data_IF_618938952963
#
_entry.id   IF_618938952963
#
_cell.length_a   1.000
_cell.length_b   1.000
_cell.length_c   1.000
_cell.angle_alpha   90.00
_cell.angle_beta   90.00
_cell.angle_gamma   90.00
#
_symmetry.space_group_name_H-M   'P 1'
#
loop_
_entity.id
_entity.type
_entity.pdbx_description
1 polymer ?
#
# COMPACT_ATOMS: atom_id res chain seq x y z
N UNK A 1 -16.13 -23.54 15.68
CA UNK A 1 -15.55 -23.18 14.90
C UNK A 1 -14.30 -22.57 15.58
N UNK A 2 -13.38 -23.10 15.02
CA UNK A 2 -11.87 -22.86 16.03
C UNK A 2 -10.92 -21.99 15.08
N UNK A 3 -9.98 -21.80 15.61
CA UNK A 3 -9.10 -20.41 14.77
C UNK A 3 -8.15 -20.93 13.71
N UNK A 4 -7.72 -22.42 14.31
CA UNK A 4 -6.99 -23.82 13.07
C UNK A 4 -7.79 -23.75 11.91
N UNK A 5 -8.82 -24.35 12.28
CA UNK A 5 -10.29 -24.23 10.97
C UNK A 5 -9.58 -22.94 10.11
N UNK A 6 -10.38 -21.64 10.55
CA UNK A 6 -9.93 -20.67 9.63
C UNK A 6 -8.94 -20.55 9.10
N UNK A 7 -7.77 -20.70 9.46
CA UNK A 7 -6.44 -20.37 9.13
C UNK A 7 -5.99 -21.56 7.82
N UNK A 8 -6.50 -22.82 8.10
CA UNK A 8 -6.48 -24.16 7.38
C UNK A 8 -7.29 -23.32 6.16
N UNK A 9 -8.42 -23.11 5.97
CA UNK A 9 -9.58 -22.61 5.07
C UNK A 9 -8.92 -21.24 4.56
N UNK A 10 -8.34 -20.59 5.10
CA UNK A 10 -7.39 -19.05 4.10
C UNK A 10 -7.05 -19.12 3.62
N UNK A 11 -6.06 -20.50 4.13
CA UNK A 11 -4.73 -21.29 3.28
C UNK A 11 -5.34 -21.47 1.95
N UNK A 12 -6.26 -22.63 2.12
CA UNK A 12 -6.84 -22.93 0.74
C UNK A 12 -7.50 -21.83 0.09
N UNK A 13 -8.19 -21.03 0.35
CA UNK A 13 -9.05 -20.16 -0.40
C UNK A 13 -7.54 -18.98 -1.58
N UNK A 14 -6.35 -19.10 -0.31
CA UNK A 14 -5.24 -17.63 -1.27
C UNK A 14 -4.31 -18.58 -1.97
N UNK A 15 -4.28 -19.99 -1.76
CA UNK A 15 -3.62 -21.06 -2.66
C UNK A 15 -4.33 -21.53 -3.68
N UNK A 16 -5.77 -21.85 -3.74
CA UNK A 16 -6.54 -22.19 -4.81
C UNK A 16 -6.19 -23.90 -4.95
N UNK A 17 -5.67 -23.89 -3.86
CA UNK A 17 -5.49 -25.86 -3.99
C UNK A 17 -5.14 -26.27 -2.22
N UNK A 18 -5.77 -27.31 -2.54
CA UNK A 18 -5.76 -28.05 -0.70
C UNK A 18 -4.17 -28.81 -0.91
N UNK A 19 -3.58 -28.86 -2.09
CA UNK A 19 -1.96 -29.53 -1.81
C UNK A 19 -0.80 -28.44 -1.68
N UNK A 20 -0.94 -27.24 -2.54
CA UNK A 20 -0.03 -26.54 -2.25
C UNK A 20 -0.30 -25.58 -0.72
N UNK A 21 -1.60 -25.55 -0.57
CA UNK A 21 -2.39 -25.20 0.92
C UNK A 21 -1.55 -25.69 2.18
N UNK A 22 -1.52 -27.23 1.77
CA UNK A 22 -0.91 -27.97 2.77
C UNK A 22 0.76 -27.91 2.52
N UNK A 23 1.26 -27.69 1.66
CA UNK A 23 3.43 -27.47 1.48
C UNK A 23 3.18 -26.18 2.17
N UNK A 24 2.45 -24.84 2.27
CA UNK A 24 2.46 -23.55 2.84
C UNK A 24 2.66 -23.46 4.30
N UNK A 25 1.41 -24.55 4.84
CA UNK A 25 1.03 -24.34 6.55
C UNK A 25 2.36 -25.47 6.65
N UNK A 26 2.82 -26.27 6.24
CA UNK A 26 3.98 -27.29 6.35
C UNK A 26 2.54 -28.67 7.35
N UNK A 27 1.88 -28.58 6.39
CA UNK A 27 0.78 -29.79 6.67
C UNK A 27 0.55 -31.48 5.62
N UNK A 28 -0.22 -32.09 6.44
CA UNK A 28 -0.73 -32.77 5.09
C UNK A 28 -1.81 -33.15 4.29
N UNK A 29 -2.18 -33.54 3.25
CA UNK A 29 -3.78 -32.59 2.36
C UNK A 29 -4.61 -33.32 3.03
N UNK A 30 -4.42 -34.34 3.15
CA UNK A 30 -5.58 -35.70 4.23
C UNK A 30 -6.22 -34.79 5.24
N UNK A 31 -4.98 -34.11 6.54
CA UNK A 31 -5.31 -33.46 7.24
C UNK A 31 -5.93 -31.90 7.09
N UNK A 32 -5.66 -31.20 5.99
CA UNK A 32 -6.22 -29.89 5.10
C UNK A 32 -7.52 -30.49 4.69
N UNK A 33 -7.88 -31.25 4.15
CA UNK A 33 -9.32 -31.91 3.28
C UNK A 33 -10.01 -32.32 4.73
N UNK A 34 -9.58 -32.81 5.61
CA UNK A 34 -10.37 -33.40 6.83
C UNK A 34 -10.90 -31.70 7.39
N UNK A 35 -9.87 -31.37 7.90
CA UNK A 35 -10.21 -29.82 8.76
C UNK A 35 -11.43 -29.02 8.17
N UNK A 36 -11.26 -28.50 6.82
CA UNK A 36 -12.24 -28.18 5.55
C UNK A 36 -13.55 -28.46 5.84
N UNK A 37 -13.56 -29.97 5.68
CA UNK A 37 -15.24 -30.72 5.95
C UNK A 37 -15.63 -30.48 6.75
N UNK A 38 -14.75 -30.64 8.28
CA UNK A 38 -15.59 -30.26 9.57
C UNK A 38 -15.89 -29.00 9.41
N UNK A 39 -15.38 -28.10 9.20
CA UNK A 39 -16.00 -26.79 9.11
C UNK A 39 -17.08 -26.76 8.05
N UNK A 40 -16.99 -27.27 6.77
CA UNK A 40 -18.50 -27.37 6.30
C UNK A 40 -19.31 -27.90 6.94
N UNK A 41 -19.16 -28.88 7.64
CA UNK A 41 -20.06 -29.65 8.48
C UNK A 41 -20.69 -28.57 9.25
N UNK A 42 -19.85 -27.98 10.18
CA UNK A 42 -20.16 -27.24 11.35
C UNK A 42 -21.32 -26.24 10.87
N UNK A 43 -20.52 -25.38 9.71
CA UNK A 43 -21.26 -24.25 8.99
C UNK A 43 -22.68 -24.85 8.39
N UNK A 44 -22.86 -26.04 8.16
CA UNK A 44 -24.10 -26.37 7.25
C UNK A 44 -23.71 -26.10 5.68
N UNK A 45 -22.83 -25.41 5.56
CA UNK A 45 -22.38 -24.38 4.14
C UNK A 45 -21.22 -25.71 3.48
N UNK A 46 -21.29 -25.24 1.86
CA UNK A 46 -20.24 -25.88 1.37
C UNK A 46 -19.64 -24.28 0.99
N UNK A 47 -18.24 -24.52 1.40
CA UNK A 47 -17.14 -23.49 1.32
C UNK A 47 -16.52 -23.21 -0.15
N UNK A 48 -16.24 -24.52 -0.64
CA UNK A 48 -15.68 -24.96 -2.37
C UNK A 48 -16.09 -25.13 -2.97
N UNK A 49 -15.71 -25.17 -4.29
CA UNK A 49 -16.27 -25.94 -5.15
C UNK A 49 -14.93 -26.55 -5.95
N UNK A 50 -14.76 -27.81 -6.09
CA UNK A 50 -13.64 -28.62 -6.77
C UNK A 50 -13.88 -28.18 -8.79
N UNK A 51 -12.66 -27.79 -9.00
CA UNK A 51 -12.81 -27.85 -10.48
C UNK A 51 -11.56 -28.65 -10.92
N UNK A 52 -11.29 -28.72 -12.32
CA UNK A 52 -10.24 -29.74 -12.97
C UNK A 52 -8.95 -28.88 -12.68
N UNK A 53 -8.88 -27.33 -12.44
CA UNK A 53 -8.01 -26.71 -12.02
C UNK A 53 -7.51 -26.18 -10.66
N UNK A 54 -8.05 -26.74 -9.87
CA UNK A 54 -8.07 -26.77 -8.60
C UNK A 54 -9.13 -26.11 -7.48
N UNK A 55 -9.48 -25.53 -6.98
CA UNK A 55 -10.54 -24.78 -6.36
C UNK A 55 -11.12 -23.52 -6.40
N UNK A 56 -12.04 -23.28 -6.29
CA UNK A 56 -13.07 -21.94 -6.16
C UNK A 56 -13.71 -22.17 -4.83
N UNK A 57 -13.67 -20.28 -4.12
CA UNK A 57 -14.92 -19.97 -3.47
C UNK A 57 -16.11 -20.34 -3.74
N UNK A 58 -17.10 -21.03 -2.89
CA UNK A 58 -18.62 -20.82 -2.87
C UNK A 58 -19.05 -19.10 -2.65
N UNK A 59 -19.83 -18.48 -2.88
CA UNK A 59 -21.01 -17.34 -2.45
C UNK A 59 -20.30 -17.80 -0.68
N UNK A 60 -21.33 -18.69 -0.02
CA UNK A 60 -20.55 -19.12 1.66
C UNK A 60 -19.43 -19.02 1.83
N UNK A 61 -18.29 -19.16 1.09
CA UNK A 61 -17.21 -19.37 1.01
C UNK A 61 -16.58 -17.68 0.98
N UNK A 62 -17.18 -17.04 0.04
CA UNK A 62 -16.53 -15.87 -0.11
C UNK A 62 -16.41 -14.84 0.89
N UNK A 63 -17.91 -14.72 2.04
CA UNK A 63 -18.74 -14.60 3.00
C UNK A 63 -17.20 -14.78 3.95
N UNK A 64 -17.38 -15.97 4.02
CA UNK A 64 -16.55 -16.67 5.29
C UNK A 64 -15.13 -15.99 5.27
N UNK A 65 -14.36 -15.90 4.22
CA UNK A 65 -12.97 -15.46 3.92
C UNK A 65 -13.18 -13.97 4.53
N UNK A 66 -13.87 -13.07 4.33
CA UNK A 66 -14.24 -11.59 4.66
C UNK A 66 -13.80 -12.14 6.32
N UNK A 67 -15.21 -12.40 7.13
CA UNK A 67 -14.81 -12.96 8.41
C UNK A 67 -14.19 -13.74 9.07
N UNK A 68 -13.37 -14.75 8.18
CA UNK A 68 -12.22 -15.26 8.60
C UNK A 68 -11.26 -14.73 8.91
N UNK A 69 -10.63 -13.93 8.22
CA UNK A 69 -9.66 -12.50 7.66
C UNK A 69 -9.59 -11.84 9.42
N UNK A 70 -10.62 -11.38 9.51
CA UNK A 70 -10.84 -10.85 11.04
C UNK A 70 -10.70 -11.21 11.80
N UNK A 71 -11.45 -12.73 12.49
CA UNK A 71 -11.26 -13.19 13.44
C UNK A 71 -9.82 -13.52 13.58
N UNK A 72 -9.04 -14.12 12.41
CA UNK A 72 -7.67 -14.25 12.60
C UNK A 72 -7.12 -13.40 13.17
N UNK A 73 -7.37 -11.74 12.33
CA UNK A 73 -6.47 -11.11 12.88
C UNK A 73 -6.39 -10.49 13.91
N UNK A 74 -8.00 -10.29 14.80
CA UNK A 74 -8.05 -9.95 16.16
C UNK A 74 -7.67 -10.74 16.84
N UNK A 75 -7.68 -11.81 17.21
CA UNK A 75 -6.68 -12.99 17.64
C UNK A 75 -5.01 -12.78 17.61
N UNK A 76 -4.93 -12.74 16.73
CA UNK A 76 -2.98 -12.21 16.72
C UNK A 76 -3.24 -10.97 17.40
N UNK A 77 -3.74 -9.72 16.88
CA UNK A 77 -3.71 -8.29 17.68
C UNK A 77 -3.78 -8.89 19.17
N UNK A 78 -5.19 -9.36 19.44
CA UNK A 78 -5.13 -9.62 21.03
C UNK A 78 -4.00 -10.12 21.53
N UNK A 79 -3.06 -11.40 20.97
CA UNK A 79 -2.22 -12.14 21.16
C UNK A 79 -1.27 -11.19 21.79
N UNK A 80 -0.77 -10.16 20.81
CA UNK A 80 0.60 -8.90 20.56
C UNK A 80 0.51 -8.59 21.32
N UNK A 81 -1.11 -7.68 21.87
CA UNK A 81 -1.37 -6.60 22.92
C UNK A 81 -0.64 -7.45 24.50
N UNK A 82 -1.29 -8.55 24.44
CA UNK A 82 -1.43 -9.24 25.58
C UNK A 82 0.26 -10.35 25.95
N UNK A 83 1.09 -9.87 24.99
CA UNK A 83 2.70 -10.29 25.25
C UNK A 83 3.42 -9.05 26.20
N UNK A 84 2.69 -8.17 26.36
CA UNK A 84 3.19 -7.21 27.51
C UNK A 84 5.06 -6.91 26.76
N UNK A 85 5.18 -6.39 25.07
CA UNK A 85 6.22 -5.96 24.50
C UNK A 85 5.81 -5.04 23.72
N UNK A 86 6.71 -4.20 24.59
CA UNK A 86 7.18 -2.76 24.07
C UNK A 86 7.84 -3.02 22.54
N UNK A 87 8.45 -4.11 22.59
CA UNK A 87 9.38 -4.02 20.85
C UNK A 87 8.66 -4.39 19.88
N UNK A 88 8.57 -3.64 18.93
CA UNK A 88 7.98 -3.93 17.32
C UNK A 88 8.14 -5.58 17.21
N UNK A 89 7.06 -6.11 17.02
CA UNK A 89 7.70 -8.00 16.47
C UNK A 89 6.07 -8.16 15.92
N UNK A 90 6.39 -9.53 14.84
CA UNK A 90 5.37 -10.29 14.52
C UNK A 90 4.73 -9.46 12.76
N UNK A 91 3.27 -9.92 12.49
CA UNK A 91 3.22 -9.66 11.00
C UNK A 91 2.58 -7.96 11.03
N UNK A 92 3.27 -7.42 10.26
CA UNK A 92 2.80 -6.42 9.59
C UNK A 92 2.27 -6.08 8.17
N UNK A 93 0.54 -5.52 8.07
CA UNK A 93 0.60 -6.38 6.76
C UNK A 93 0.45 -4.80 6.08
N UNK A 94 0.63 -3.75 5.28
CA UNK A 94 0.15 -2.95 4.76
C UNK A 94 -0.10 -2.65 3.37
N UNK A 95 -0.60 -1.70 2.91
CA UNK A 95 -1.18 -1.10 1.88
C UNK A 95 -0.56 0.23 1.28
N UNK A 96 -0.44 0.21 -0.21
CA UNK A 96 0.07 1.41 -0.41
C UNK A 96 -0.10 1.36 -1.75
N UNK A 97 -0.78 3.07 -2.18
CA UNK A 97 -0.68 3.02 -3.69
C UNK A 97 0.89 2.96 -4.35
N UNK A 98 1.12 2.54 -5.52
CA UNK A 98 1.47 2.01 -6.29
C UNK A 98 2.99 3.23 -6.18
N UNK A 99 3.00 4.04 -6.89
CA UNK A 99 3.76 5.23 -6.09
C UNK A 99 4.56 5.80 -5.16
N UNK A 100 3.76 5.49 -4.19
CA UNK A 100 4.00 5.45 -2.65
C UNK A 100 5.03 4.58 -2.67
N UNK A 101 4.72 3.61 -2.98
CA UNK A 101 5.11 2.06 -2.60
C UNK A 101 6.83 2.22 -3.80
N UNK A 102 6.67 2.65 -4.53
CA UNK A 102 8.01 3.07 -5.39
C UNK A 102 8.91 4.10 -5.00
N UNK A 103 8.66 4.96 -4.65
CA UNK A 103 9.23 6.58 -4.11
C UNK A 103 9.38 6.00 -2.86
N UNK A 104 8.47 6.11 -1.77
CA UNK A 104 8.52 6.94 -0.13
C UNK A 104 8.69 5.85 0.27
N UNK A 105 7.92 4.35 0.19
CA UNK A 105 8.53 3.87 1.20
C UNK A 105 9.67 2.82 1.33
N UNK A 106 10.18 2.78 0.29
CA UNK A 106 11.67 1.63 0.03
C UNK A 106 12.77 2.56 1.32
N UNK A 107 13.06 3.85 1.38
CA UNK A 107 13.97 4.04 2.47
C UNK A 107 13.32 4.21 3.89
N UNK A 108 12.12 4.13 4.10
CA UNK A 108 11.34 3.84 5.25
C UNK A 108 11.64 2.51 5.87
N UNK A 109 10.93 1.14 4.73
CA UNK A 109 11.04 0.09 4.61
C UNK A 109 12.54 -0.93 5.34
N UNK A 110 13.35 -0.23 4.42
CA UNK A 110 14.74 -0.71 4.35
C UNK A 110 15.10 -0.37 5.95
N UNK A 111 15.03 1.18 6.48
CA UNK A 111 15.73 1.59 7.85
C UNK A 111 14.77 0.61 8.40
N UNK A 112 13.36 0.48 8.82
CA UNK A 112 12.03 0.02 9.69
C UNK A 112 13.01 -1.56 9.57
N UNK A 113 12.97 -2.42 8.87
CA UNK A 113 13.78 -3.76 8.59
C UNK A 113 15.00 -3.77 9.19
N UNK A 114 15.54 -2.88 9.43
CA UNK A 114 17.32 -2.83 10.16
C UNK A 114 16.54 -2.70 11.63
N UNK A 115 16.00 -1.33 12.15
CA UNK A 115 15.59 -1.43 13.54
C UNK A 115 14.90 -2.88 14.11
N UNK A 116 13.76 -3.09 13.40
CA UNK A 116 12.83 -3.88 13.89
C UNK A 116 12.57 -5.16 13.01
N UNK A 117 13.95 -6.23 12.88
CA UNK A 117 13.70 -7.58 12.15
C UNK A 117 13.75 -8.54 12.80
N UNK A 118 12.35 -8.44 14.10
CA UNK A 118 11.58 -9.94 14.44
C UNK A 118 9.52 -9.65 13.60
N UNK A 119 9.89 -8.09 12.78
CA UNK A 119 8.80 -7.73 12.03
C UNK A 119 8.61 -8.34 10.82
N UNK A 120 7.99 -9.23 10.48
CA UNK A 120 7.65 -9.57 9.35
C UNK A 120 6.57 -8.69 8.53
N UNK A 121 7.26 -7.89 7.15
CA UNK A 121 6.16 -7.16 6.97
C UNK A 121 5.97 -7.76 5.31
N UNK A 122 4.64 -7.46 5.54
CA UNK A 122 3.76 -7.74 3.88
C UNK A 122 3.62 -6.24 3.37
N UNK A 123 4.07 -6.11 2.21
CA UNK A 123 3.06 -4.88 1.59
C UNK A 123 2.03 -5.26 -0.27
N UNK A 124 0.81 -4.62 -0.40
CA UNK A 124 0.16 -4.88 -1.35
C UNK A 124 0.21 -3.40 -2.07
N UNK A 125 0.41 -3.50 -3.28
CA UNK A 125 -0.09 -2.42 -4.03
C UNK A 125 -1.66 -2.21 -4.94
N UNK A 126 -2.23 -1.06 -4.38
CA UNK A 126 -3.64 -1.16 -5.07
C UNK A 126 -4.03 0.59 -5.36
N UNK A 127 -5.30 0.29 -5.76
CA UNK A 127 -5.72 1.68 -6.11
C UNK A 127 -6.30 2.39 -4.95
N UNK A 128 -6.91 3.49 -4.49
CA UNK A 128 -7.15 3.91 -3.21
C UNK A 128 -8.63 2.96 -2.78
N UNK A 129 -9.46 3.08 -3.80
CA UNK A 129 -10.62 2.43 -3.22
C UNK A 129 -10.65 1.07 -3.44
N UNK A 130 -9.93 0.34 -3.80
CA UNK A 130 -8.97 -1.25 -2.94
C UNK A 130 -8.41 -1.12 -1.84
N UNK A 131 -7.66 -0.31 -1.56
CA UNK A 131 -6.95 -0.55 -0.20
C UNK A 131 -7.94 0.48 0.92
N UNK A 132 -8.53 1.36 0.63
CA UNK A 132 -10.00 0.97 1.32
C UNK A 132 -10.63 0.18 2.26
N UNK A 133 -11.26 -0.67 0.79
CA UNK A 133 -12.07 -1.74 1.03
C UNK A 133 -10.80 -2.76 1.68
N UNK A 134 -9.60 -2.84 1.63
CA UNK A 134 -8.92 -3.67 2.45
C UNK A 134 -8.76 -3.41 3.71
N UNK A 135 -8.10 -2.28 3.96
CA UNK A 135 -8.41 -1.56 5.60
C UNK A 135 -9.90 -1.80 5.78
N UNK A 136 -10.99 -1.55 5.38
CA UNK A 136 -11.88 -1.57 5.91
C UNK A 136 -12.25 -3.64 6.36
N UNK A 137 -11.93 -4.40 5.09
CA UNK A 137 -12.19 -5.63 5.46
C UNK A 137 -10.88 -6.42 6.37
N UNK A 138 -10.38 -5.40 7.05
CA UNK A 138 -9.17 -6.22 7.84
C UNK A 138 -8.07 -7.16 7.04
N UNK A 139 -7.51 -6.50 5.67
CA UNK A 139 -6.94 -7.55 5.17
C UNK A 139 -5.53 -7.18 5.28
N UNK A 140 -5.36 -5.57 5.09
CA UNK A 140 -4.09 -4.78 5.95
C UNK A 140 -4.42 -3.94 7.40
N UNK A 141 -3.43 -4.01 8.15
CA UNK A 141 -3.63 -3.73 9.24
C UNK A 141 -3.45 -1.59 8.85
N UNK A 142 -3.33 -1.43 7.75
CA UNK A 142 -3.08 -0.19 7.65
C UNK A 142 -2.97 0.35 5.56
N UNK A 143 -3.23 1.81 5.21
CA UNK A 143 -2.41 1.71 4.14
C UNK A 143 -2.64 2.75 3.67
N UNK A 144 -1.34 3.19 2.71
CA UNK A 144 -1.57 5.09 2.32
C UNK A 144 -1.82 5.17 1.24
N UNK A 145 -2.92 6.17 1.03
CA UNK A 145 -4.15 6.62 0.20
C UNK A 145 -3.41 7.87 -0.11
N UNK A 146 -4.18 8.58 -1.40
CA UNK A 146 -4.29 9.74 -1.87
C UNK A 146 -5.29 10.42 -1.20
N UNK A 147 -4.93 11.25 -1.03
CA UNK A 147 -6.17 12.24 -0.33
C UNK A 147 -7.43 11.66 0.87
N UNK A 148 -7.61 13.06 1.66
CA UNK A 148 -8.49 12.35 3.43
C UNK A 148 -10.16 11.69 2.34
N UNK A 149 -10.66 10.79 3.15
CA UNK A 149 -11.76 10.52 2.58
C UNK A 149 -12.82 10.57 3.46
N UNK A 150 -14.29 10.78 3.28
CA UNK A 150 -15.44 10.77 4.31
C UNK A 150 -15.76 9.47 4.66
N UNK A 151 -14.90 8.92 5.41
CA UNK A 151 -15.54 7.42 6.44
C UNK A 151 -15.72 7.22 7.61
N UNK A 152 -16.56 6.88 8.29
CA UNK A 152 -17.10 6.70 9.56
C UNK A 152 -15.85 6.10 10.08
N UNK A 153 -15.61 4.77 9.70
CA UNK A 153 -14.95 3.92 10.07
C UNK A 153 -12.96 3.99 9.92
N UNK A 154 -12.46 4.96 9.04
CA UNK A 154 -11.57 5.20 9.00
C UNK A 154 -10.59 6.16 10.02
N UNK A 155 -9.54 5.78 10.32
CA UNK A 155 -8.70 6.53 11.44
C UNK A 155 -7.67 7.55 10.05
N UNK A 156 -7.25 8.54 10.20
CA UNK A 156 -6.78 8.66 8.83
C UNK A 156 -5.87 9.89 9.53
N UNK A 157 -4.95 10.16 8.89
CA UNK A 157 -3.57 11.54 8.80
C UNK A 157 -2.89 11.05 7.88
N UNK A 158 -1.95 12.69 8.21
CA UNK A 158 -1.16 13.42 6.59
C UNK A 158 -0.04 12.23 6.97
N UNK A 159 0.46 11.84 5.95
CA UNK A 159 2.16 11.66 5.96
C UNK A 159 2.90 12.25 4.88
N UNK A 160 2.83 12.13 3.81
CA UNK A 160 3.53 12.72 2.57
C UNK A 160 2.49 13.88 2.07
N UNK A 161 3.19 15.05 1.83
CA UNK A 161 3.10 16.05 0.54
C UNK A 161 3.68 15.65 -0.99
N UNK A 162 2.80 15.76 -2.07
CA UNK A 162 2.86 15.62 -3.18
C UNK A 162 2.82 16.49 -3.76
N UNK A 163 3.46 17.13 -5.13
CA UNK A 163 3.17 17.75 -6.08
C UNK A 163 2.77 17.52 -7.44
N UNK A 164 1.71 17.43 -7.77
CA UNK A 164 1.25 16.92 -9.00
C UNK A 164 1.92 16.98 -10.12
N UNK A 165 2.29 16.55 -11.31
CA UNK A 165 2.94 17.07 -12.50
C UNK A 165 2.09 16.90 -13.89
N UNK A 166 1.59 17.35 -14.79
CA UNK A 166 1.56 16.92 -15.82
C UNK A 166 3.32 16.33 -16.46
N UNK A 167 2.65 15.18 -17.54
CA UNK A 167 4.26 14.64 -17.73
C UNK A 167 4.05 14.23 -19.35
N UNK A 168 4.68 14.64 -20.37
CA UNK A 168 4.96 14.17 -21.75
C UNK A 168 5.99 13.99 -22.12
N UNK A 169 6.03 13.32 -23.30
CA UNK A 169 7.88 13.32 -24.04
C UNK A 169 7.96 14.95 -24.78
N UNK A 170 6.89 15.20 -24.81
CA UNK A 170 7.72 16.85 -25.76
C UNK A 170 7.45 17.53 -24.83
N UNK A 171 8.36 19.03 -24.98
CA UNK A 171 8.15 19.94 -23.74
C UNK A 171 7.69 20.85 -24.36
N UNK A 172 6.28 21.62 -23.61
CA UNK A 172 4.98 22.63 -24.08
C UNK A 172 5.94 23.74 -23.42
N UNK A 173 5.74 24.70 -24.29
CA UNK A 173 6.41 26.28 -23.55
C UNK A 173 5.21 26.84 -22.49
N UNK A 174 4.09 26.50 -22.29
CA UNK A 174 3.10 26.64 -21.29
C UNK A 174 2.45 25.31 -21.06
N UNK A 175 1.19 25.57 -20.20
CA UNK A 175 0.51 24.43 -19.51
C UNK A 175 -0.63 24.53 -21.07
N UNK A 176 -0.77 26.13 -21.29
CA UNK A 176 -2.27 26.47 -22.35
C UNK A 176 -1.73 25.78 -23.70
N UNK A 177 -0.41 25.66 -23.71
CA UNK A 177 0.43 24.85 -25.21
C UNK A 177 -0.40 23.55 -25.35
N UNK A 178 0.06 23.31 -24.17
CA UNK A 178 -0.39 21.63 -23.76
C UNK A 178 -1.60 21.30 -23.69
N UNK A 179 -2.52 21.65 -23.35
CA UNK A 179 -4.07 21.78 -23.12
C UNK A 179 -4.66 22.11 -24.57
N UNK A 180 -4.11 22.63 -25.33
CA UNK A 180 -4.28 22.97 -27.03
C UNK A 180 -4.41 22.01 -27.39
N UNK A 181 -3.57 21.02 -27.36
CA UNK A 181 -3.31 19.21 -28.11
C UNK A 181 -3.86 18.55 -27.73
N UNK A 182 -4.52 18.88 -26.57
CA UNK A 182 -5.03 17.48 -25.55
C UNK A 182 -6.02 16.76 -26.13
N UNK A 183 -7.01 17.52 -27.20
CA UNK A 183 -8.15 16.52 -27.59
C UNK A 183 -7.45 15.99 -28.58
N UNK A 184 -6.07 15.74 -28.78
CA UNK A 184 -5.55 14.93 -30.25
C UNK A 184 -4.51 14.41 -29.40
N UNK A 185 -4.19 13.95 -27.63
CA UNK A 185 -3.15 13.27 -26.97
C UNK A 185 -4.10 12.43 -26.37
N UNK A 186 -3.63 11.07 -26.06
CA UNK A 186 -4.01 10.10 -25.48
C UNK A 186 -4.03 10.32 -23.68
N UNK A 187 -4.44 10.35 -23.09
CA UNK A 187 -4.18 10.20 -21.55
C UNK A 187 -4.28 9.18 -20.45
N UNK A 188 -2.83 8.76 -20.55
CA UNK A 188 -2.40 7.35 -19.47
C UNK A 188 -2.53 7.68 -18.24
N UNK A 189 -3.61 6.86 -17.86
CA UNK A 189 -4.00 6.54 -16.32
C UNK A 189 -3.88 5.53 -16.05
N UNK A 190 -4.06 5.33 -14.25
CA UNK A 190 -4.17 4.25 -13.56
C UNK A 190 -5.44 3.42 -13.49
N UNK A 191 -5.56 2.22 -13.25
CA UNK A 191 -7.15 1.73 -12.98
C UNK A 191 -8.09 2.82 -12.14
N UNK A 192 -9.30 2.51 -12.75
CA UNK A 192 -10.32 2.98 -11.83
C UNK A 192 -10.22 2.91 -10.45
N UNK A 193 -10.59 3.98 -9.90
CA UNK A 193 -10.11 3.74 -8.47
C UNK A 193 -8.68 4.56 -7.91
N UNK A 194 -7.74 4.70 -9.39
CA UNK A 194 -6.77 6.18 -8.55
C UNK A 194 -7.14 7.16 -7.97
N UNK A 195 -6.55 7.46 -7.03
CA UNK A 195 -6.56 9.09 -6.93
C UNK A 195 -6.29 9.99 -7.85
N UNK A 196 -5.08 9.93 -7.89
CA UNK A 196 -4.44 10.78 -9.02
C UNK A 196 -5.20 10.90 -10.76
N UNK A 197 -5.76 9.53 -11.16
CA UNK A 197 -7.19 9.82 -12.12
C UNK A 197 -8.52 10.41 -11.48
N UNK A 198 -8.41 10.81 -10.53
CA UNK A 198 -10.10 11.38 -10.07
C UNK A 198 -9.15 12.53 -10.05
N UNK A 199 -8.20 12.80 -9.67
CA UNK A 199 -7.97 14.41 -9.82
C UNK A 199 -7.46 14.95 -11.45
N UNK A 200 -7.01 14.01 -12.04
CA UNK A 200 -7.11 14.47 -13.86
C UNK A 200 -8.46 14.51 -13.96
N UNK A 201 -8.91 13.67 -14.19
CA UNK A 201 -10.68 13.66 -14.31
C UNK A 201 -11.41 15.10 -14.12
N UNK A 202 -11.15 15.43 -12.82
CA UNK A 202 -11.52 16.30 -11.75
C UNK A 202 -11.22 17.79 -12.70
N UNK A 203 -9.99 17.76 -12.55
CA UNK A 203 -9.47 18.84 -13.26
C UNK A 203 -9.87 19.10 -15.06
N UNK A 204 -10.09 17.90 -15.57
CA UNK A 204 -10.86 18.24 -17.26
C UNK A 204 -11.95 18.45 -16.89
N UNK A 205 -12.68 17.95 -16.16
CA UNK A 205 -14.26 18.54 -15.76
C UNK A 205 -14.63 20.09 -15.43
N UNK A 206 -13.75 20.39 -14.95
CA UNK A 206 -13.73 22.08 -14.03
C UNK A 206 -12.93 23.01 -15.77
N UNK A 207 -12.14 22.49 -15.96
CA UNK A 207 -11.59 23.00 -17.49
C UNK A 207 -12.43 23.26 -19.13
N UNK A 208 -12.64 22.40 -18.83
CA UNK A 208 -13.81 21.68 -19.67
C UNK A 208 -12.81 21.01 -21.32
N UNK A 209 -11.95 20.56 -20.56
CA UNK A 209 -10.83 19.87 -21.36
C UNK A 209 -11.43 18.35 -21.72
N UNK A 210 -11.64 17.89 -22.85
CA UNK A 210 -11.33 16.84 -23.57
C UNK A 210 -10.52 15.93 -24.21
N UNK A 211 -10.00 14.87 -23.51
CA UNK A 211 -8.64 14.61 -24.04
C UNK A 211 -9.22 13.49 -25.29
N UNK A 212 -8.71 13.02 -26.30
CA UNK A 212 -8.80 12.75 -27.33
C UNK A 212 -8.99 11.06 -27.19
N UNK A 213 -7.94 10.39 -26.20
CA UNK A 213 -8.36 8.91 -25.73
C UNK A 213 -7.97 8.78 -24.26
N UNK A 214 -8.71 8.09 -23.90
CA UNK A 214 -8.03 7.63 -22.31
C UNK A 214 -7.58 5.79 -22.32
N UNK A 215 -6.33 6.14 -22.14
CA UNK A 215 -5.40 4.59 -22.33
C UNK A 215 -5.55 4.54 -21.20
N UNK A 216 -5.90 3.09 -20.21
CA UNK A 216 -5.56 2.63 -18.62
C UNK A 216 -4.54 1.60 -19.10
N UNK A 217 -3.65 1.81 -18.29
CA UNK A 217 -2.42 0.68 -17.69
C UNK A 217 -2.28 0.34 -15.91
N UNK A 218 -1.84 -0.61 -15.65
CA UNK A 218 -1.68 -1.51 -14.58
C UNK A 218 -0.36 -0.94 -13.55
N UNK A 219 0.65 -0.31 -14.24
CA UNK A 219 1.79 -0.07 -13.21
C UNK A 219 2.41 1.21 -13.56
N UNK A 220 2.84 1.72 -13.26
CA UNK A 220 3.87 2.84 -13.28
C UNK A 220 4.64 2.90 -14.19
N UNK A 221 5.78 1.66 -14.13
CA UNK A 221 6.84 1.44 -15.59
C UNK A 221 5.92 1.69 -16.83
N UNK A 222 5.02 1.05 -16.55
CA UNK A 222 4.25 1.15 -18.23
C UNK A 222 3.57 2.34 -18.32
N UNK A 223 2.93 3.13 -18.05
CA UNK A 223 2.68 4.38 -17.56
C UNK A 223 3.91 5.12 -18.43
N UNK A 224 5.06 5.46 -17.79
CA UNK A 224 6.10 6.34 -17.50
C UNK A 224 7.14 5.63 -19.62
N UNK A 225 6.97 4.63 -19.78
CA UNK A 225 7.46 4.13 -21.04
C UNK A 225 6.65 4.88 -22.22
N UNK A 226 5.34 4.42 -22.09
CA UNK A 226 4.31 4.84 -22.74
C UNK A 226 5.01 6.32 -23.31
N UNK A 227 4.25 6.93 -21.75
CA UNK A 227 4.54 8.54 -21.98
C UNK A 227 5.90 8.76 -22.99
N UNK A 228 7.23 7.95 -22.72
CA UNK A 228 8.69 8.67 -22.77
C UNK A 228 8.63 8.40 -24.80
N UNK A 229 7.80 7.34 -24.82
CA UNK A 229 7.63 6.67 -26.27
C UNK A 229 6.69 7.91 -27.05
N UNK A 230 6.13 8.53 -26.48
CA UNK A 230 5.45 9.89 -27.03
C UNK A 230 3.95 9.44 -27.44
N UNK A 231 3.80 7.78 -26.74
CA UNK A 231 1.97 8.20 -26.86
C UNK A 231 0.80 9.01 -26.23
N UNK A 232 0.89 9.61 -25.59
CA UNK A 232 0.55 10.47 -24.64
C UNK A 232 1.11 11.27 -23.32
N UNK A 233 0.17 11.93 -22.37
CA UNK A 233 0.27 12.40 -21.30
C UNK A 233 -0.08 11.81 -20.43
N UNK A 234 0.36 11.89 -19.17
CA UNK A 234 -0.13 11.04 -17.37
C UNK A 234 -0.31 12.72 -16.46
N UNK A 235 -1.03 12.19 -15.48
CA UNK A 235 -0.78 12.65 -14.09
C UNK A 235 -0.17 12.03 -13.35
N UNK A 236 1.48 13.07 -12.44
CA UNK A 236 1.77 11.79 -11.36
C UNK A 236 2.91 12.96 -10.54
N UNK A 237 2.94 12.18 -9.35
CA UNK A 237 3.23 12.81 -8.34
C UNK A 237 5.15 13.62 -8.88
N UNK A 238 5.34 14.89 -8.60
CA UNK A 238 7.05 15.04 -8.98
C UNK A 238 8.20 14.26 -8.62
N UNK A 239 8.45 13.81 -7.92
CA UNK A 239 9.31 12.95 -7.15
C UNK A 239 9.09 11.28 -8.31
N UNK A 240 8.33 11.26 -8.35
CA UNK A 240 8.15 10.16 -9.58
C UNK A 240 8.94 10.29 -10.73
N UNK A 241 8.32 11.46 -11.21
CA UNK A 241 9.13 11.79 -12.61
C UNK A 241 10.41 12.03 -12.56
N UNK A 242 11.17 12.49 -11.44
CA UNK A 242 12.39 13.21 -11.26
C UNK A 242 13.22 11.81 -11.20
N UNK A 243 12.27 10.41 -10.28
CA UNK A 243 13.47 9.40 -10.41
C UNK A 243 13.40 8.68 -11.81
N UNK A 244 12.55 8.91 -12.53
CA UNK A 244 12.54 8.51 -13.73
C UNK A 244 13.41 9.27 -15.02
N UNK A 245 13.44 10.56 -14.92
CA UNK A 245 13.93 11.88 -15.86
C UNK A 245 15.42 11.06 -16.61
N UNK A 246 16.03 10.82 -15.24
CA UNK A 246 17.52 10.57 -15.39
C UNK A 246 17.86 9.49 -16.38
N UNK A 247 16.59 8.33 -16.24
CA UNK A 247 16.35 7.52 -17.58
C UNK A 247 15.60 7.48 -19.04
N UNK A 248 15.05 8.06 -18.79
CA UNK A 248 13.80 8.52 -20.07
C UNK A 248 13.82 10.10 -20.21
N UNK A 249 13.90 10.98 -21.39
CA UNK A 249 13.23 12.07 -21.83
C UNK A 249 11.92 12.67 -21.88
N UNK A 250 11.32 12.83 -20.83
CA UNK A 250 9.99 13.17 -19.92
C UNK A 250 10.21 14.72 -19.68
N UNK A 251 9.07 15.17 -19.84
CA UNK A 251 9.06 16.64 -19.58
C UNK A 251 7.71 16.91 -18.42
N UNK A 252 7.37 17.48 -17.03
CA UNK A 252 6.93 17.89 -16.47
C UNK A 252 6.37 19.35 -17.24
N UNK A 253 4.84 19.61 -16.51
CA UNK A 253 4.06 20.59 -16.58
C UNK A 253 3.23 21.16 -15.37
N UNK A 254 3.34 22.18 -14.85
CA UNK A 254 3.12 22.57 -13.71
C UNK A 254 1.03 23.17 -13.60
N UNK A 255 0.57 22.11 -12.98
CA UNK A 255 -0.86 22.39 -12.84
C UNK A 255 -0.82 23.34 -11.50
N UNK A 256 -2.25 24.02 -11.85
CA UNK A 256 -2.82 24.80 -10.63
C UNK A 256 -2.93 24.15 -9.38
N UNK A 257 -2.30 25.03 -8.16
CA UNK A 257 -2.19 24.52 -7.07
C UNK A 257 -3.21 23.61 -6.27
N UNK A 258 -4.61 23.84 -6.65
CA UNK A 258 -6.24 23.25 -6.21
C UNK A 258 -5.79 21.77 -7.13
N UNK A 259 -4.75 21.46 -7.93
CA UNK A 259 -5.01 20.35 -8.43
C UNK A 259 -3.65 18.99 -8.45
N UNK A 260 -2.55 20.35 -8.29
CA UNK A 260 -1.18 19.86 -8.32
C UNK A 260 -0.79 19.38 -6.43
N UNK A 261 -1.09 20.14 -5.95
CA UNK A 261 -0.84 19.67 -4.13
C UNK A 261 -1.83 19.17 -3.72
N UNK A 262 -1.11 17.78 -3.63
CA UNK A 262 -2.18 16.63 -2.87
C UNK A 262 -1.34 15.98 -1.04
N UNK A 263 -2.01 15.73 -0.80
CA UNK A 263 -1.47 14.67 0.50
C UNK A 263 -1.80 13.16 0.10
N UNK A 264 -0.82 12.18 0.19
CA UNK A 264 -0.25 11.17 0.90
C UNK A 264 -1.16 11.06 2.57
N UNK A 265 -2.19 10.14 2.53
CA UNK A 265 -3.08 9.72 3.87
C UNK A 265 -2.89 8.33 4.44
N UNK A 266 -2.10 8.16 5.48
CA UNK A 266 -2.05 6.47 6.08
C UNK A 266 -3.35 6.41 6.66
N UNK A 267 -3.96 5.59 6.36
CA UNK A 267 -5.63 4.80 7.02
C UNK A 267 -5.43 3.50 7.26
N UNK A 268 -6.46 3.70 8.45
CA UNK A 268 -6.20 2.36 9.53
C UNK A 268 -7.87 2.25 9.96
N UNK A 269 -8.32 0.66 10.44
CA UNK A 269 -9.50 0.87 10.90
C UNK A 269 -9.63 1.84 11.95
N UNK A 270 -10.83 2.50 12.58
CA UNK A 270 -10.84 3.22 13.40
C UNK A 270 -10.35 2.08 15.26
N UNK A 271 -11.12 1.42 14.69
CA UNK A 271 -11.27 0.56 16.14
C UNK A 271 -10.31 -0.62 16.07
N UNK A 272 -9.49 -0.71 14.79
CA UNK A 272 -8.01 -0.96 15.28
C UNK A 272 -6.75 -0.81 16.21
N UNK A 273 -5.87 -1.56 16.68
CA UNK A 273 -5.25 -1.27 17.40
C UNK A 273 -3.84 -0.96 16.73
N UNK A 274 -3.52 -0.11 17.71
CA UNK A 274 -2.44 0.70 16.49
C UNK A 274 -1.62 -0.28 17.75
N UNK A 275 -0.49 -1.04 17.15
CA UNK A 275 0.31 -1.97 17.63
C UNK A 275 1.74 -1.53 17.56
N UNK A 276 2.84 -1.38 18.34
CA UNK A 276 4.49 -1.25 18.22
C UNK A 276 4.68 -1.06 17.18
N UNK A 277 4.48 -2.33 16.63
CA UNK A 277 4.91 -2.27 15.02
C UNK A 277 4.29 -1.37 13.90
N UNK A 278 3.16 -1.17 14.01
CA UNK A 278 2.46 -0.18 13.14
C UNK A 278 2.94 1.47 13.88
N UNK A 279 3.25 1.62 15.14
CA UNK A 279 3.25 3.06 15.40
C UNK A 279 4.98 3.24 15.16
N UNK A 280 5.99 2.58 15.64
CA UNK A 280 6.84 2.77 14.42
C UNK A 280 7.38 2.80 13.79
N UNK A 281 6.37 2.24 12.38
CA UNK A 281 6.61 2.51 11.06
C UNK A 281 6.30 3.88 10.83
N UNK A 282 4.98 4.20 11.42
CA UNK A 282 4.38 5.54 11.25
C UNK A 282 5.57 6.44 11.55
N UNK A 283 5.87 6.47 12.62
CA UNK A 283 7.00 7.53 13.71
C UNK A 283 8.12 7.84 12.11
N UNK A 284 8.68 6.36 11.58
CA UNK A 284 9.59 6.45 10.68
C UNK A 284 9.27 7.10 9.08
N UNK A 285 8.04 6.62 8.80
CA UNK A 285 7.30 7.48 7.60
C UNK A 285 7.15 8.88 7.74
N UNK A 286 6.80 9.49 9.03
CA UNK A 286 6.96 10.98 9.28
C UNK A 286 8.11 11.64 9.29
N UNK A 287 9.05 11.30 10.08
CA UNK A 287 10.69 11.32 9.47
C UNK A 287 10.90 12.00 8.27
N UNK A 288 10.56 11.63 7.12
CA UNK A 288 11.06 11.74 5.83
C UNK A 288 10.83 12.99 5.41
N UNK A 289 11.23 13.70 5.28
CA UNK A 289 11.76 15.18 4.31
C UNK A 289 10.38 15.44 3.41
N UNK A 290 9.69 16.53 3.24
CA UNK A 290 8.72 17.05 2.45
C UNK A 290 9.98 17.41 1.39
N UNK A 291 9.79 16.31 0.21
CA UNK A 291 10.68 16.78 -1.10
C UNK A 291 11.75 17.66 -1.19
N UNK A 292 12.66 17.11 -0.71
CA UNK A 292 14.22 17.63 -0.80
C UNK A 292 15.12 17.57 -1.70
N UNK A 293 14.84 18.90 -2.38
CA UNK A 293 16.35 19.35 -2.83
C UNK A 293 17.61 19.45 -2.39
N UNK A 294 17.29 18.61 -1.37
CA UNK A 294 19.50 17.84 -0.74
C UNK A 294 19.09 16.98 -0.82
N UNK A 295 19.97 15.99 -2.05
CA UNK A 295 20.12 14.28 -1.99
C UNK A 295 21.77 14.43 -1.55
N UNK A 296 22.28 15.10 -0.32
CA UNK A 296 23.79 15.34 -0.28
C UNK A 296 24.13 14.95 0.75
N UNK A 297 24.07 13.71 1.23
CA UNK A 297 25.48 13.20 2.49
C UNK A 297 24.65 13.06 3.69
N UNK A 298 23.53 12.00 4.18
CA UNK A 298 23.42 11.48 5.13
C UNK A 298 24.70 11.51 6.12
N UNK A 299 25.03 11.89 7.04
CA UNK A 299 25.63 12.16 8.26
C UNK A 299 25.51 11.13 9.08
N UNK A 300 25.41 9.89 9.07
CA UNK A 300 24.85 8.79 9.77
C UNK A 300 25.68 8.90 11.46
N UNK A 301 26.47 9.99 11.78
CA UNK A 301 27.25 9.39 12.97
C UNK A 301 27.11 10.36 14.11
N UNK A 302 25.60 11.06 14.12
CA UNK A 302 25.77 12.24 15.18
C UNK A 302 24.02 11.80 16.08
N UNK A 303 23.88 10.90 15.78
CA UNK A 303 22.38 10.54 16.12
C UNK A 303 22.34 9.18 17.83
N UNK A 304 23.99 9.15 17.78
CA UNK A 304 24.17 7.65 18.68
C UNK A 304 24.81 7.79 20.07
N UNK A 305 24.91 9.09 20.07
CA UNK A 305 25.90 9.76 21.30
C UNK A 305 25.18 10.35 22.78
N UNK A 306 24.55 9.73 22.84
CA UNK A 306 23.18 10.09 24.01
C UNK A 306 23.31 9.24 25.21
N UNK A 307 23.95 8.07 25.50
CA UNK A 307 23.64 7.53 26.59
C UNK A 307 25.53 7.46 27.52
N UNK A 308 25.52 8.30 28.50
CA UNK A 308 26.48 8.77 29.37
C UNK A 308 26.94 7.94 30.15
N UNK A 309 27.86 6.83 30.08
CA UNK A 309 28.46 5.71 30.88
C UNK A 309 28.68 6.28 32.15
N UNK A 310 27.67 6.59 33.23
CA UNK A 310 27.96 7.48 34.88
C UNK A 310 29.31 6.44 35.38
N UNK A 311 30.39 7.31 35.86
CA UNK A 311 31.60 6.87 36.20
C UNK A 311 31.13 6.02 37.54
N UNK A 312 31.96 5.17 37.64
CA UNK A 312 31.96 4.34 38.71
C UNK A 312 33.77 4.19 39.12
N UNK A 313 33.88 5.06 39.86
CA UNK A 313 35.24 5.23 40.50
C UNK A 313 35.11 5.38 41.85
N UNK A 314 35.09 5.02 42.91
CA UNK A 314 35.44 4.97 44.04
C UNK A 314 35.88 3.92 45.15
N UNK A 315 36.90 3.20 45.43
CA UNK A 315 37.93 3.23 46.39
C UNK A 315 37.44 2.39 47.56
N UNK A 316 37.74 1.65 47.98
CA UNK A 316 39.20 1.48 49.29
C UNK A 316 38.68 2.13 51.07
N UNK A 317 38.45 1.01 51.24
CA UNK A 317 38.50 0.74 52.43
C UNK A 317 37.87 -0.58 53.31
#
# INVERSE_FOLDING_TARGET
>A
MELRHLRIFCAVAESGSFTAAAERIHNVQSNITMRVKELEAELNQQLFIRQKSGVVLTSAGLTLLEYAQRILQLADETRNVLMDTTSPRGLLRLGAMETTAAIRLPSVLATYHEVYPQVQLSLVTGTTTELIKAVESHRVDGAFVGGFHQTAFLHQEAVFREELVLVSSIKYKSLSMLVEHMSRQTVLVFRTGCFYRSTLEQWFYQTGIIPGQVMELGTLDGIMSCVAAGMGVTLLPRSVVENHMSRQSVHSHELPAKFSQVTTVFIRHKEGILTPALSALLDLARGQPADSKESGQLDFASNLNGVDPGDGSNMIH
#
